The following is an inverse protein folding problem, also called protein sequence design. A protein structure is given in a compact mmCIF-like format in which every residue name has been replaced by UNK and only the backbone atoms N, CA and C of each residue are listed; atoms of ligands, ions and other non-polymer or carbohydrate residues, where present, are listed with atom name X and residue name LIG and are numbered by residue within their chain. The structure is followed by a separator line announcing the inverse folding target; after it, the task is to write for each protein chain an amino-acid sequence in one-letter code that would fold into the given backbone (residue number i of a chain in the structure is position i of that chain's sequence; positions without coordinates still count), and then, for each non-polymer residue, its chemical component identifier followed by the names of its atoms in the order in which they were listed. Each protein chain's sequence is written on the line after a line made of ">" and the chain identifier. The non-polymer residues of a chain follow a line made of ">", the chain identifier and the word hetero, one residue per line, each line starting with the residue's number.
data_IF_908977297875
#
_entry.id   IF_908977297875
#
_cell.length_a   1.000
_cell.length_b   1.000
_cell.length_c   1.000
_cell.angle_alpha   90.00
_cell.angle_beta   90.00
_cell.angle_gamma   90.00
#
_symmetry.space_group_name_H-M   'P 1'
#
loop_
_entity.id
_entity.type
_entity.pdbx_description
1 polymer ?
#
# COMPACT_ATOMS: atom_id res chain seq x y z
N UNK A 1 32.70 12.51 -3.05
CA UNK A 1 31.27 12.13 -3.06
C UNK A 1 30.87 11.31 -2.20
N UNK A 2 30.09 11.79 -1.16
CA UNK A 2 29.58 11.57 0.11
C UNK A 2 28.56 10.29 -0.36
N UNK A 3 28.36 8.84 -0.18
CA UNK A 3 27.62 7.97 -0.32
C UNK A 3 26.52 8.38 1.19
N UNK A 4 25.29 8.90 1.09
CA UNK A 4 24.58 9.28 2.28
C UNK A 4 24.34 8.10 2.89
N UNK A 5 24.70 7.82 4.41
CA UNK A 5 24.24 7.00 5.22
C UNK A 5 22.75 6.45 5.47
N UNK A 6 22.18 7.29 4.98
CA UNK A 6 20.38 7.27 4.43
C UNK A 6 20.52 6.32 3.06
N UNK A 7 20.60 6.37 2.30
CA UNK A 7 20.82 5.82 0.97
C UNK A 7 21.60 4.17 1.26
N UNK A 8 22.64 4.09 2.17
CA UNK A 8 23.02 2.91 2.20
C UNK A 8 22.15 2.25 3.57
N UNK A 9 21.64 2.77 4.27
CA UNK A 9 20.78 2.13 5.12
C UNK A 9 19.27 1.69 4.36
N UNK A 10 18.38 2.80 3.74
CA UNK A 10 17.13 2.26 2.91
C UNK A 10 18.13 0.86 1.48
N UNK A 11 18.30 0.65 1.40
CA UNK A 11 19.20 -0.33 0.11
C UNK A 11 19.48 -1.56 1.00
N UNK A 12 19.47 -1.13 2.37
CA UNK A 12 19.86 -2.72 3.34
C UNK A 12 18.12 -2.91 3.73
N UNK A 13 17.71 -1.80 3.90
CA UNK A 13 16.71 -2.28 4.35
C UNK A 13 15.48 -3.06 3.50
N UNK A 14 15.53 -2.39 2.14
CA UNK A 14 15.10 -3.25 0.51
C UNK A 14 15.81 -4.72 0.59
N UNK A 15 16.96 -4.85 0.78
CA UNK A 15 17.64 -5.74 0.26
C UNK A 15 17.35 -6.72 1.19
N UNK A 16 17.10 -6.74 2.74
CA UNK A 16 16.26 -7.61 3.85
C UNK A 16 15.26 -8.08 3.31
N UNK A 17 13.91 -6.76 2.89
CA UNK A 17 12.98 -7.42 2.58
C UNK A 17 12.62 -7.98 1.57
N UNK A 18 13.68 -7.76 0.67
CA UNK A 18 13.63 -8.80 -0.78
C UNK A 18 14.25 -10.18 -0.77
N UNK A 19 15.30 -10.56 0.05
CA UNK A 19 15.31 -11.40 0.76
C UNK A 19 14.34 -12.41 1.62
N UNK A 20 13.82 -11.68 2.56
CA UNK A 20 12.69 -12.62 3.23
C UNK A 20 11.46 -12.74 2.55
N UNK A 21 11.11 -11.93 1.45
CA UNK A 21 9.88 -12.21 0.38
C UNK A 21 10.63 -13.64 -0.27
N UNK A 22 12.05 -13.30 -0.48
CA UNK A 22 12.76 -14.22 -1.57
C UNK A 22 12.60 -16.14 -1.03
N UNK A 23 12.78 -15.85 0.56
CA UNK A 23 12.61 -16.96 1.56
C UNK A 23 11.01 -17.11 1.63
N UNK A 24 10.22 -16.49 1.94
CA UNK A 24 9.03 -17.18 1.43
C UNK A 24 8.59 -18.07 0.28
N UNK A 25 8.89 -17.20 -0.73
CA UNK A 25 8.25 -17.48 -2.05
C UNK A 25 9.09 -19.39 -1.79
N UNK A 26 10.23 -19.31 -1.89
CA UNK A 26 11.29 -20.52 -2.10
C UNK A 26 10.33 -21.48 -0.78
N UNK A 27 10.64 -21.42 -0.22
CA UNK A 27 10.04 -22.29 1.20
C UNK A 27 8.48 -22.79 1.16
N UNK A 28 7.59 -21.60 0.23
CA UNK A 28 6.54 -21.69 -0.23
C UNK A 28 6.40 -23.19 -1.13
N UNK A 29 7.27 -22.83 -2.28
CA UNK A 29 7.83 -23.95 -3.56
C UNK A 29 8.05 -25.48 -3.04
N UNK A 30 8.84 -25.26 -1.92
CA UNK A 30 9.07 -26.66 -1.44
C UNK A 30 8.13 -27.05 -0.50
N UNK A 31 6.90 -26.29 0.17
CA UNK A 31 6.05 -26.83 0.77
C UNK A 31 4.60 -26.97 0.18
N UNK A 32 4.29 -26.66 -1.19
CA UNK A 32 3.68 -27.16 -2.45
C UNK A 32 1.98 -27.38 -1.57
N UNK A 33 1.06 -26.13 -1.17
CA UNK A 33 -0.73 -26.05 -1.25
C UNK A 33 -1.11 -25.43 -2.55
N UNK A 34 -1.73 -26.21 -2.81
CA UNK A 34 -3.15 -26.34 -3.96
C UNK A 34 -3.60 -25.01 -3.49
N UNK A 35 -3.79 -24.67 -2.35
CA UNK A 35 -4.54 -23.44 -2.00
C UNK A 35 -4.27 -22.76 -0.88
N UNK A 36 -3.45 -22.77 -0.83
CA UNK A 36 -2.30 -21.75 -0.07
C UNK A 36 -2.02 -20.56 0.28
N UNK A 37 -1.65 -19.94 1.43
CA UNK A 37 -1.08 -18.19 1.84
C UNK A 37 -0.40 -17.66 0.41
N UNK A 38 0.30 -18.37 -0.20
CA UNK A 38 1.81 -17.43 -1.38
C UNK A 38 0.57 -16.69 -2.13
N UNK A 39 -0.91 -17.17 -2.70
CA UNK A 39 -1.34 -15.89 -3.63
C UNK A 39 -2.04 -15.07 -2.81
N UNK A 40 -2.55 -15.20 -1.33
CA UNK A 40 -2.42 -13.77 -0.34
C UNK A 40 -0.92 -13.20 -0.77
N UNK A 41 0.11 -13.48 0.07
CA UNK A 41 1.22 -12.91 -0.06
C UNK A 41 1.43 -12.01 -1.36
N UNK A 42 1.04 -12.42 -2.45
CA UNK A 42 1.38 -11.84 -3.87
C UNK A 42 0.42 -10.83 -4.38
N UNK A 43 -0.55 -10.62 -3.86
CA UNK A 43 -1.77 -9.93 -3.82
C UNK A 43 -1.74 -9.09 -2.75
N UNK A 44 -0.93 -9.56 -1.70
CA UNK A 44 -0.56 -8.31 -0.32
C UNK A 44 0.94 -7.38 -1.06
N UNK A 45 1.76 -8.32 -2.00
CA UNK A 45 2.67 -7.42 -2.23
C UNK A 45 2.54 -6.39 -3.32
N UNK A 46 1.72 -7.09 -4.51
CA UNK A 46 1.01 -6.26 -5.69
C UNK A 46 0.45 -5.13 -5.30
N UNK A 47 -0.70 -5.13 -4.12
CA UNK A 47 -1.50 -3.84 -4.04
C UNK A 47 -0.70 -3.46 -3.53
N UNK A 48 0.15 -3.38 -2.46
CA UNK A 48 0.96 -2.87 -1.14
C UNK A 48 1.76 -1.68 -2.39
N UNK A 49 2.48 -2.54 -3.26
CA UNK A 49 3.06 -1.61 -4.66
C UNK A 49 2.58 -0.60 -5.12
N UNK A 50 1.52 -0.87 -5.81
CA UNK A 50 0.12 -0.16 -6.75
C UNK A 50 0.26 0.99 -5.44
N UNK A 51 -0.18 0.95 -4.07
CA UNK A 51 -0.89 1.68 -3.61
C UNK A 51 0.17 2.18 -2.92
N UNK A 52 1.51 2.12 -2.42
CA UNK A 52 2.77 2.75 -2.39
C UNK A 52 3.57 4.21 -3.68
N UNK A 53 2.90 3.23 -5.11
CA UNK A 53 3.91 4.70 -5.94
C UNK A 53 2.57 5.11 -6.59
N UNK A 54 0.98 5.10 -5.97
CA UNK A 54 -0.07 6.19 -6.28
C UNK A 54 0.29 7.10 -5.00
N UNK A 55 0.10 6.58 -3.90
CA UNK A 55 0.46 7.31 -2.81
C UNK A 55 1.15 8.36 -2.50
N UNK A 56 2.76 8.01 -2.79
CA UNK A 56 4.21 8.63 -2.10
C UNK A 56 3.85 9.94 -2.73
N UNK A 57 4.25 10.01 -4.17
CA UNK A 57 4.35 10.67 -5.08
C UNK A 57 3.54 11.79 -5.37
N UNK A 58 2.49 11.66 -4.96
CA UNK A 58 1.04 12.55 -5.08
C UNK A 58 0.52 13.39 -3.69
N UNK A 59 0.68 12.42 -2.58
CA UNK A 59 0.55 12.78 -1.18
C UNK A 59 1.23 12.96 0.03
N UNK A 60 2.47 12.25 -0.58
CA UNK A 60 3.47 12.13 0.54
C UNK A 60 3.66 10.72 1.10
N UNK A 61 5.40 11.05 1.68
CA UNK A 61 5.65 10.02 2.23
C UNK A 61 5.02 9.15 3.24
N UNK A 62 4.06 9.51 3.96
CA UNK A 62 3.48 9.04 5.20
C UNK A 62 2.31 8.26 4.51
N UNK A 63 1.16 8.71 3.40
CA UNK A 63 0.69 8.57 2.98
C UNK A 63 0.83 7.11 2.02
N UNK A 64 2.22 7.24 0.96
CA UNK A 64 3.01 5.94 0.79
C UNK A 64 3.37 4.62 1.53
N UNK A 65 3.40 5.11 2.66
CA UNK A 65 3.54 4.34 4.03
C UNK A 65 2.56 3.19 4.34
N UNK A 66 1.51 4.12 4.69
CA UNK A 66 0.81 3.48 5.13
C UNK A 66 -0.14 3.40 4.16
N UNK A 67 -0.53 3.31 2.80
CA UNK A 67 -0.92 3.10 1.73
C UNK A 67 -0.55 1.31 1.25
N UNK A 68 1.18 1.63 1.14
CA UNK A 68 1.99 0.00 1.71
C UNK A 68 1.53 -1.00 2.51
N UNK A 69 1.73 -0.59 3.91
CA UNK A 69 1.49 -1.34 4.89
C UNK A 69 -0.01 -1.67 5.40
N UNK A 70 -1.16 -0.65 5.22
CA UNK A 70 -2.20 -1.09 5.64
C UNK A 70 -3.13 -1.09 4.12
N UNK A 71 -3.09 -0.26 3.61
CA UNK A 71 -4.17 -0.50 2.32
C UNK A 71 -4.05 -1.04 1.47
N UNK A 72 -3.11 -1.08 0.78
CA UNK A 72 -2.16 -2.82 -0.23
C UNK A 72 -2.83 -4.07 0.38
N UNK A 73 -2.25 -4.25 2.01
CA UNK A 73 -2.66 -5.76 2.40
C UNK A 73 -4.45 -5.46 2.60
N UNK A 74 -4.96 -4.39 2.85
CA UNK A 74 -6.15 -4.30 3.00
C UNK A 74 -7.12 -5.11 2.36
N UNK A 75 -6.56 -4.13 0.66
CA UNK A 75 -6.84 -4.88 -0.55
C UNK A 75 -6.84 -6.10 -1.39
N UNK A 76 -5.83 -6.54 -0.88
CA UNK A 76 -5.56 -7.93 -1.02
C UNK A 76 -6.71 -9.01 -0.27
N UNK A 77 -6.96 -8.47 1.53
CA UNK A 77 -7.14 -9.71 1.80
C UNK A 77 -8.96 -9.64 1.66
N UNK A 78 -9.58 -8.11 0.87
CA UNK A 78 -10.46 -8.02 0.51
C UNK A 78 -11.24 -8.92 -0.65
N UNK A 79 -9.90 -8.67 -1.64
CA UNK A 79 -10.60 -9.65 -2.91
C UNK A 79 -10.14 -10.87 -3.12
N UNK A 80 -9.37 -11.55 -1.78
CA UNK A 80 -9.30 -12.77 -1.29
C UNK A 80 -10.79 -13.59 -0.93
N UNK A 81 -11.27 -12.78 0.51
CA UNK A 81 -12.69 -12.78 0.87
C UNK A 81 -13.58 -12.79 -0.71
N UNK A 82 -13.80 -12.09 -1.22
CA UNK A 82 -14.65 -11.91 -2.44
C UNK A 82 -14.85 -13.31 -3.51
N UNK A 83 -13.41 -13.63 -3.36
CA UNK A 83 -13.31 -14.93 -4.32
C UNK A 83 -13.84 -15.75 -3.78
N UNK A 84 -13.64 -16.35 -2.54
CA UNK A 84 -14.05 -16.76 -1.58
C UNK A 84 -15.57 -17.60 -1.12
N UNK A 85 -15.80 -16.32 -0.77
CA UNK A 85 -17.82 -16.54 -0.23
C UNK A 85 -18.84 -15.36 -0.74
N UNK A 86 -18.59 -15.02 -1.95
CA UNK A 86 -19.22 -14.06 -2.60
C UNK A 86 -19.70 -12.60 -1.82
N UNK A 87 -20.52 -12.12 -2.20
CA UNK A 87 -21.02 -11.08 -1.39
C UNK A 87 -20.55 -10.64 0.09
N UNK A 88 -20.50 -9.41 0.25
CA UNK A 88 -20.50 -9.11 1.50
C UNK A 88 -21.40 -9.26 2.74
N UNK A 89 -21.31 -9.96 3.54
CA UNK A 89 -21.85 -9.05 5.00
C UNK A 89 -21.93 -7.66 5.35
N UNK A 90 -23.06 -6.97 5.58
CA UNK A 90 -23.18 -5.90 6.25
C UNK A 90 -21.68 -5.15 7.20
N UNK A 91 -21.51 -6.02 8.00
CA UNK A 91 -20.75 -5.98 8.78
C UNK A 91 -19.47 -6.13 8.86
N UNK A 92 -18.59 -6.86 7.39
CA UNK A 92 -17.66 -7.15 6.58
C UNK A 92 -17.13 -5.97 5.98
N UNK A 93 -18.50 -5.57 5.75
CA UNK A 93 -18.13 -4.10 4.58
C UNK A 93 -17.74 -3.12 5.67
N UNK A 94 -18.33 -2.92 6.84
CA UNK A 94 -18.26 -1.85 8.06
C UNK A 94 -16.97 -2.22 8.38
N UNK A 95 -16.29 -3.15 8.37
CA UNK A 95 -15.10 -3.64 9.14
C UNK A 95 -13.84 -3.13 8.16
N UNK A 96 -13.73 -3.20 6.97
CA UNK A 96 -13.18 -3.32 5.81
C UNK A 96 -13.20 -1.59 5.56
N UNK A 97 -14.27 -0.84 5.76
CA UNK A 97 -14.07 0.58 5.58
C UNK A 97 -13.71 1.12 6.87
N UNK A 98 -13.85 0.94 8.25
CA UNK A 98 -13.45 1.39 9.41
C UNK A 98 -11.64 0.97 9.64
N UNK A 99 -11.54 -0.41 8.96
CA UNK A 99 -9.81 -0.30 8.50
C UNK A 99 -9.19 1.03 7.57
N UNK A 100 -9.68 0.78 6.42
CA UNK A 100 -9.67 1.72 5.99
C UNK A 100 -9.60 3.38 5.99
N UNK A 101 -10.66 3.64 6.88
CA UNK A 101 -10.36 4.73 7.53
C UNK A 101 -9.91 5.12 8.50
N UNK A 102 -9.22 4.20 9.41
CA UNK A 102 -8.42 4.41 10.15
C UNK A 102 -7.25 4.49 9.33
N UNK A 103 -6.60 3.93 8.69
CA UNK A 103 -5.43 4.11 8.17
C UNK A 103 -5.59 5.54 7.21
N UNK A 104 -6.72 6.42 6.19
CA UNK A 104 -6.46 7.14 6.02
C UNK A 104 -5.98 8.73 7.26
N UNK A 105 -6.74 8.42 8.06
CA UNK A 105 -6.84 8.61 9.43
C UNK A 105 -5.33 9.33 9.51
N UNK A 106 -4.49 8.37 9.98
CA UNK A 106 -3.44 8.21 10.40
C UNK A 106 -2.57 8.50 9.37
N UNK A 107 -2.91 8.52 7.98
CA UNK A 107 -1.99 9.37 7.15
C UNK A 107 -1.99 10.38 7.34
N UNK A 108 -3.18 11.07 7.45
CA UNK A 108 -3.23 12.29 7.49
C UNK A 108 -3.17 12.75 9.02
N UNK A 109 -3.20 12.39 9.89
CA UNK A 109 -2.36 12.65 11.18
C UNK A 109 -0.68 12.81 10.99
N UNK A 110 0.24 11.86 10.32
CA UNK A 110 1.27 11.48 9.82
C UNK A 110 2.11 12.75 9.47
N UNK A 111 0.73 13.05 7.98
CA UNK A 111 1.78 13.74 7.08
C UNK A 111 0.97 15.65 7.87
N UNK A 112 -0.24 15.77 8.44
CA UNK A 112 -0.15 17.57 8.64
C UNK A 112 -0.49 17.19 10.40
N UNK A 113 -1.74 16.77 10.60
CA UNK A 113 -1.63 16.90 12.42
C UNK A 113 -2.97 16.12 12.54
N UNK A 114 -2.76 15.81 14.02
CA UNK A 114 -3.68 14.90 15.09
C UNK A 114 -5.30 15.13 14.12
N UNK A 115 -5.29 16.77 14.44
CA UNK A 115 -7.21 17.48 14.24
C UNK A 115 -7.38 16.84 13.15
N UNK A 116 -6.43 17.20 11.89
CA UNK A 116 -6.81 16.78 10.44
C UNK A 116 -7.32 15.35 10.31
N UNK A 117 -6.00 14.87 10.92
CA UNK A 117 -5.78 13.05 10.65
C UNK A 117 -7.40 12.64 11.62
N UNK A 118 -8.06 13.14 12.67
CA UNK A 118 -8.98 12.07 13.43
C UNK A 118 -10.40 13.02 12.33
N UNK A 119 -10.63 14.14 12.03
CA UNK A 119 -11.44 14.77 11.25
C UNK A 119 -11.57 14.05 10.09
N UNK A 120 -10.77 14.06 9.17
CA UNK A 120 -10.77 13.36 8.08
C UNK A 120 -10.45 12.11 7.82
N UNK A 121 -10.76 11.16 9.21
CA UNK A 121 -11.03 9.45 8.83
C UNK A 121 -12.32 9.05 9.88
N UNK A 122 -12.94 10.06 10.43
CA UNK A 122 -14.45 10.11 10.25
C UNK A 122 -14.78 10.49 9.29
N UNK A 123 -14.85 11.80 8.71
CA UNK A 123 -15.36 11.95 7.35
C UNK A 123 -15.41 10.96 6.51
N UNK A 124 -13.96 10.60 6.62
CA UNK A 124 -14.09 9.34 5.12
C UNK A 124 -14.75 7.53 5.64
N UNK A 125 -14.43 8.37 6.98
CA UNK A 125 -15.69 6.45 7.22
C UNK A 125 -17.24 6.95 6.85
N UNK A 126 -17.57 8.38 6.95
CA UNK A 126 -19.08 8.36 7.06
C UNK A 126 -19.33 8.22 4.97
N UNK A 127 -18.31 8.67 4.81
CA UNK A 127 -18.42 9.13 3.38
C UNK A 127 -18.55 7.53 2.20
N UNK A 128 -17.50 6.76 3.09
CA UNK A 128 -17.45 5.00 2.28
C UNK A 128 -18.83 4.47 2.84
N UNK A 129 -19.62 4.47 4.34
CA UNK A 129 -20.63 4.05 4.53
C UNK A 129 -22.02 4.61 3.87
N UNK A 130 -21.43 5.94 3.26
CA UNK A 130 -22.77 6.25 2.46
C UNK A 130 -22.68 6.14 1.17
N UNK A 131 -21.31 5.75 0.47
CA UNK A 131 -21.29 5.00 -0.91
C UNK A 131 -21.41 3.34 -1.03
N UNK A 132 -21.85 2.77 0.52
CA UNK A 132 -21.93 1.29 0.58
C UNK A 132 -23.30 0.87 0.42
N UNK A 133 -24.68 2.11 1.00
CA UNK A 133 -25.46 2.16 0.67
C UNK A 133 -25.93 2.51 -0.35
N UNK A 134 -25.11 3.08 -1.33
CA UNK A 134 -25.60 3.48 -2.47
C UNK A 134 -25.46 2.40 -3.47
N UNK A 135 -25.05 1.18 -3.47
CA UNK A 135 -24.47 0.29 -4.16
C UNK A 135 -23.36 0.17 -4.78
N UNK A 136 -22.70 1.06 -4.78
CA UNK A 136 -20.89 1.40 -5.33
C UNK A 136 -20.17 1.08 -4.70
N UNK A 137 -20.15 0.14 -3.86
CA UNK A 137 -19.30 -0.85 -3.39
C UNK A 137 -18.03 -1.60 -4.10
N UNK A 138 -16.90 -1.86 -3.72
CA UNK A 138 -15.54 -2.78 -4.55
C UNK A 138 -16.08 -3.95 -4.76
N UNK A 139 -17.32 -4.50 -3.92
CA UNK A 139 -17.58 -5.82 -3.84
C UNK A 139 -18.79 -6.15 -4.94
N UNK A 140 -19.48 -5.25 -5.14
CA UNK A 140 -20.55 -5.22 -6.65
C UNK A 140 -19.97 -5.60 -7.73
N UNK A 141 -18.47 -5.03 -8.12
CA UNK A 141 -18.19 -5.12 -9.37
C UNK A 141 -17.08 -6.72 -9.73
N UNK A 142 -16.61 -7.08 -8.60
CA UNK A 142 -15.53 -7.98 -8.32
C UNK A 142 -15.93 -9.20 -9.37
N UNK A 143 -15.16 -9.36 -10.56
CA UNK A 143 -14.93 -10.32 -11.02
C UNK A 143 -13.35 -10.85 -11.34
N UNK A 144 -13.17 -12.04 -11.05
CA UNK A 144 -11.82 -12.37 -11.63
C UNK A 144 -11.88 -13.21 -13.22
N UNK A 145 -10.78 -11.86 -14.46
CA UNK A 145 -11.54 -12.06 -15.75
C UNK A 145 -10.05 -12.02 -16.34
N UNK A 146 -9.52 -12.39 -16.92
CA UNK A 146 -8.70 -12.66 -17.70
C UNK A 146 -8.36 -11.24 -18.95
N UNK A 147 -9.11 -10.28 -18.74
CA UNK A 147 -8.97 -9.03 -19.66
C UNK A 147 -9.40 -7.85 -18.48
N UNK A 148 -8.53 -6.63 -18.71
CA UNK A 148 -9.11 -5.39 -18.02
C UNK A 148 -10.65 -5.01 -18.16
N UNK A 149 -10.98 -4.56 -17.38
CA UNK A 149 -12.59 -4.15 -17.56
C UNK A 149 -12.72 -2.76 -17.49
N UNK A 150 -12.84 -2.13 -18.70
CA UNK A 150 -12.73 -1.10 -19.23
C UNK A 150 -14.01 -0.77 -19.41
N UNK A 151 -15.04 -0.20 -18.35
CA UNK A 151 -16.62 0.46 -18.49
C UNK A 151 -16.78 1.43 -17.35
N UNK A 152 -17.84 2.11 -17.72
CA UNK A 152 -19.16 2.72 -16.94
C UNK A 152 -19.17 2.18 -15.78
N UNK A 153 -19.33 1.06 -15.72
CA UNK A 153 -18.81 0.13 -14.18
C UNK A 153 -18.18 0.46 -13.47
N UNK A 154 -16.90 0.74 -14.17
CA UNK A 154 -15.42 0.24 -13.28
C UNK A 154 -14.93 2.38 -13.10
N UNK A 155 -15.39 3.02 -13.85
CA UNK A 155 -15.34 4.43 -13.91
C UNK A 155 -16.09 4.86 -12.64
N UNK A 156 -17.61 4.84 -12.97
CA UNK A 156 -18.59 5.25 -11.48
C UNK A 156 -18.07 5.05 -10.20
N UNK A 157 -18.03 3.82 -9.91
CA UNK A 157 -17.41 3.54 -8.41
C UNK A 157 -16.37 4.27 -8.33
N UNK A 158 -15.36 4.53 -9.12
CA UNK A 158 -14.33 4.94 -8.84
C UNK A 158 -13.90 6.51 -8.60
N UNK A 159 -14.83 7.32 -9.26
CA UNK A 159 -15.05 8.21 -9.49
C UNK A 159 -16.21 8.72 -8.18
N UNK A 160 -17.06 8.13 -7.89
CA UNK A 160 -17.97 8.02 -6.98
C UNK A 160 -17.23 8.35 -5.01
N UNK A 161 -15.97 6.98 -4.71
CA UNK A 161 -15.01 6.96 -4.23
C UNK A 161 -13.99 8.28 -4.20
N UNK A 162 -13.39 8.46 -5.43
CA UNK A 162 -12.58 9.56 -5.38
C UNK A 162 -13.55 11.01 -4.85
N UNK A 163 -14.76 11.63 -5.51
CA UNK A 163 -15.42 12.31 -4.87
C UNK A 163 -15.96 12.54 -3.02
N UNK A 164 -16.26 11.20 -2.46
CA UNK A 164 -16.39 10.60 -1.34
C UNK A 164 -15.41 10.98 -0.69
N UNK A 165 -14.23 10.44 -0.70
CA UNK A 165 -12.48 11.00 0.17
C UNK A 165 -12.12 11.68 -0.29
N UNK A 166 -12.45 13.26 -1.15
CA UNK A 166 -12.16 14.47 -1.56
C UNK A 166 -12.91 15.56 -0.77
N UNK A 167 -13.87 15.24 -0.71
CA UNK A 167 -15.09 16.10 0.27
C UNK A 167 -14.94 15.23 1.37
N UNK A 168 -13.83 14.54 1.88
CA UNK A 168 -13.62 14.15 3.59
C UNK A 168 -12.09 14.44 3.76
N UNK A 169 -11.52 15.01 2.73
CA UNK A 169 -10.41 15.81 2.96
C UNK A 169 -10.51 17.17 3.24
N UNK A 170 -11.74 17.76 2.31
CA UNK A 170 -11.48 18.89 2.58
C UNK A 170 -12.73 19.45 3.53
N UNK A 171 -13.12 18.48 4.24
CA UNK A 171 -14.21 18.85 5.48
C UNK A 171 -13.10 18.70 6.14
N UNK A 172 -12.00 17.76 6.31
CA UNK A 172 -11.35 17.22 7.49
C UNK A 172 -10.51 18.54 7.44
N UNK A 173 -10.02 19.21 6.43
CA UNK A 173 -9.01 20.38 6.14
C UNK A 173 -9.87 21.28 6.62
N UNK A 174 -10.80 21.67 6.77
CA UNK A 174 -12.06 23.03 7.16
C UNK A 174 -12.12 22.70 8.68
N UNK A 175 -12.10 21.60 9.25
CA UNK A 175 -12.62 21.30 10.33
C UNK A 175 -11.11 21.68 11.32
N UNK A 176 -10.24 21.33 10.90
CA UNK A 176 -8.87 21.40 11.32
C UNK A 176 -8.07 22.80 10.96
N UNK A 177 -8.81 23.74 9.88
CA UNK A 177 -7.99 25.33 10.13
C UNK A 177 -6.80 24.70 9.10
N UNK A 178 -6.57 24.33 8.30
CA UNK A 178 -5.40 24.11 7.83
C UNK A 178 -5.30 24.15 6.53
N UNK A 179 -4.20 25.78 6.32
CA UNK A 179 -4.12 26.20 5.43
C UNK A 179 -3.95 25.32 4.20
N UNK A 180 -4.63 25.76 2.76
CA UNK A 180 -4.64 24.68 1.37
C UNK A 180 -5.36 23.36 1.23
N UNK A 181 -6.47 23.32 2.41
CA UNK A 181 -7.55 22.25 2.75
C UNK A 181 -8.26 21.94 1.15
N UNK A 182 -8.30 22.80 0.43
CA UNK A 182 -9.69 23.03 -0.80
C UNK A 182 -8.20 21.86 -1.96
N UNK A 183 -7.38 22.63 -1.85
CA UNK A 183 -5.90 21.90 -2.44
C UNK A 183 -6.12 20.53 -2.12
N UNK A 184 -5.91 19.89 -0.93
CA UNK A 184 -5.76 18.46 -0.40
C UNK A 184 -6.64 17.73 -0.49
N UNK A 185 -7.73 18.35 -0.51
CA UNK A 185 -8.97 17.20 -0.90
C UNK A 185 -9.28 17.03 -2.33
N UNK A 186 -8.76 18.18 -3.15
CA UNK A 186 -9.38 17.98 -4.69
C UNK A 186 -7.88 16.85 -5.09
N UNK A 187 -6.60 16.96 -4.40
CA UNK A 187 -5.71 15.88 -4.39
C UNK A 187 -5.83 14.59 -4.58
N UNK A 188 -6.13 14.38 -2.70
CA UNK A 188 -6.68 13.40 -2.38
C UNK A 188 -7.57 12.42 -2.99
N UNK A 189 -8.83 13.05 -3.73
CA UNK A 189 -9.78 12.43 -4.37
C UNK A 189 -9.37 11.77 -5.40
N UNK A 190 -8.98 12.63 -6.12
CA UNK A 190 -7.86 12.80 -7.29
C UNK A 190 -7.02 11.46 -7.50
N UNK A 191 -6.57 11.13 -6.19
CA UNK A 191 -5.24 10.07 -6.34
C UNK A 191 -6.10 9.00 -6.18
N UNK A 192 -7.32 8.69 -4.71
CA UNK A 192 -7.77 7.77 -4.30
C UNK A 192 -8.78 7.27 -5.76
N UNK A 193 -9.26 8.01 -6.34
CA UNK A 193 -10.21 7.85 -7.66
C UNK A 193 -9.47 7.38 -8.87
N UNK A 194 -7.99 7.37 -9.08
CA UNK A 194 -7.36 7.03 -9.95
C UNK A 194 -6.83 6.14 -9.26
N UNK A 195 -6.44 5.44 -8.39
CA UNK A 195 -6.02 4.26 -7.36
C UNK A 195 -7.18 3.11 -7.73
N UNK A 196 -8.50 3.41 -7.80
CA UNK A 196 -9.82 2.52 -7.54
C UNK A 196 -9.69 2.50 -8.93
N UNK A 197 -9.68 3.26 -9.72
CA UNK A 197 -10.31 3.01 -11.47
C UNK A 197 -8.63 2.00 -11.53
N UNK A 198 -7.35 2.18 -11.08
CA UNK A 198 -6.47 1.10 -11.97
C UNK A 198 -6.35 -0.15 -11.01
N UNK A 199 -7.27 -0.08 -9.63
CA UNK A 199 -7.34 -1.69 -8.92
C UNK A 199 -8.61 -2.25 -9.51
N UNK A 200 -9.90 -1.83 -10.12
CA UNK A 200 -10.77 -1.89 -10.28
C UNK A 200 -10.21 -2.95 -12.19
N UNK A 201 -9.73 -1.20 -12.67
CA UNK A 201 -9.53 -2.18 -14.10
C UNK A 201 -8.52 -3.47 -14.14
N UNK A 202 -7.16 -3.23 -13.34
CA UNK A 202 -6.20 -3.99 -13.41
C UNK A 202 -6.19 -5.39 -12.41
N UNK A 203 -7.11 -5.06 -11.28
CA UNK A 203 -7.41 -6.15 -10.29
C UNK A 203 -7.31 -7.69 -10.69
N UNK A 204 -8.48 -7.81 -12.02
CA UNK A 204 -9.11 -9.14 -12.41
C UNK A 204 -8.17 -9.97 -13.10
N UNK A 205 -7.16 -8.79 -13.65
CA UNK A 205 -5.46 -9.38 -14.26
C UNK A 205 -4.87 -9.95 -13.06
N UNK A 206 -4.27 -9.06 -12.23
CA UNK A 206 -3.43 -9.37 -10.90
C UNK A 206 -4.20 -10.94 -10.46
N UNK A 207 -5.45 -10.80 -9.83
CA UNK A 207 -6.17 -11.84 -9.63
C UNK A 207 -5.94 -12.78 -10.50
N UNK A 208 -6.15 -13.07 -12.01
CA UNK A 208 -6.01 -13.87 -12.73
C UNK A 208 -4.72 -14.59 -13.10
N UNK A 209 -3.30 -13.30 -12.72
CA UNK A 209 -2.03 -13.98 -12.76
C UNK A 209 -1.53 -14.22 -11.44
N UNK A 210 -2.46 -14.35 -9.94
CA UNK A 210 -2.52 -14.99 -8.93
C UNK A 210 -2.80 -16.60 -8.90
N UNK A 211 -3.87 -16.92 -9.49
CA UNK A 211 -4.31 -17.57 -9.72
C UNK A 211 -3.60 -19.01 -10.19
N UNK A 212 -2.88 -18.10 -11.46
CA UNK A 212 -2.45 -19.42 -12.59
C UNK A 212 -0.67 -19.32 -12.46
N UNK A 213 -0.42 -18.94 -11.21
CA UNK A 213 1.42 -18.88 -10.90
C UNK A 213 1.39 -20.51 -10.39
N UNK A 214 2.76 -21.47 -11.83
CA UNK A 214 2.82 -22.77 -11.84
C UNK A 214 3.88 -22.65 -10.16
N UNK A 215 4.34 -23.39 -9.70
CA UNK A 215 5.28 -23.85 -8.67
C UNK A 215 6.38 -23.57 -9.21
N UNK A 216 6.79 -23.82 -10.56
CA UNK A 216 8.30 -23.48 -10.96
C UNK A 216 8.32 -22.03 -10.98
N UNK A 217 7.27 -21.17 -11.90
CA UNK A 217 7.21 -19.48 -11.72
C UNK A 217 7.64 -18.44 -10.43
N UNK A 218 6.96 -19.59 -8.84
CA UNK A 218 7.06 -19.37 -7.92
C UNK A 218 8.46 -19.66 -7.29
N UNK A 219 9.26 -20.51 -7.17
CA UNK A 219 10.65 -20.80 -7.24
C UNK A 219 11.34 -19.63 -7.78
N UNK A 220 11.27 -19.51 -8.92
CA UNK A 220 11.82 -18.67 -9.80
C UNK A 220 12.14 -17.36 -9.12
N UNK A 221 10.65 -16.41 -9.04
CA UNK A 221 10.38 -15.60 -8.38
C UNK A 221 11.33 -15.24 -6.96
N UNK A 222 11.13 -16.38 -6.23
CA UNK A 222 12.15 -16.34 -4.98
C UNK A 222 12.68 -16.40 -5.07
N UNK A 223 13.70 -17.18 -6.26
CA UNK A 223 15.13 -17.01 -6.39
C UNK A 223 15.79 -15.70 -7.04
N UNK A 224 15.00 -15.25 -7.91
CA UNK A 224 15.35 -13.68 -8.26
C UNK A 224 15.00 -12.63 -7.17
N UNK A 225 14.23 -12.57 -5.85
CA UNK A 225 13.88 -11.96 -5.14
C UNK A 225 15.08 -11.88 -4.06
N UNK A 226 15.74 -12.88 -3.81
CA UNK A 226 16.71 -13.49 -2.96
C UNK A 226 18.12 -13.08 -3.40
N UNK A 227 18.60 -13.83 -5.09
CA UNK A 227 19.44 -13.25 -5.49
C UNK A 227 19.96 -11.44 -5.40
N UNK A 228 18.26 -10.72 -5.50
CA UNK A 228 18.39 -9.04 -6.04
C UNK A 228 18.74 -8.72 -4.62
N UNK A 229 17.97 -9.02 -3.18
CA UNK A 229 18.03 -8.76 -2.21
C UNK A 229 19.32 -8.97 -1.45
N UNK A 230 20.47 -10.47 -1.94
CA UNK A 230 21.75 -10.48 -1.04
C UNK A 230 22.52 -9.25 -2.46
N UNK A 231 22.34 -9.18 -3.52
CA UNK A 231 23.06 -8.10 -4.44
C UNK A 231 22.74 -6.79 -3.65
N UNK A 232 21.62 -6.13 -3.71
CA UNK A 232 21.45 -4.76 -2.72
C UNK A 232 22.23 -4.92 -1.37
N UNK A 233 22.37 -5.69 -0.33
CA UNK A 233 22.96 -6.12 0.39
C UNK A 233 24.41 -6.10 0.19
N UNK A 234 25.05 -6.71 -0.40
CA UNK A 234 25.91 -7.19 -0.90
C UNK A 234 27.12 -5.30 -1.35
N UNK A 235 26.19 -4.62 -1.99
CA UNK A 235 26.52 -3.17 -2.22
C UNK A 235 26.97 -2.77 -0.62
N UNK A 236 25.96 -2.55 0.07
CA UNK A 236 26.16 -1.75 1.53
C UNK A 236 27.93 -2.30 1.95
N UNK A 237 28.52 -3.82 1.39
CA UNK A 237 29.80 -4.07 2.12
C UNK A 237 30.94 -3.23 1.35
N UNK A 238 30.31 -3.92 -0.26
CA UNK A 238 31.62 -3.78 -0.93
C UNK A 238 31.56 -1.72 -1.65
N UNK A 239 30.81 -1.16 -1.33
CA UNK A 239 30.87 0.16 -1.30
C UNK A 239 32.15 0.70 -0.25
N UNK A 240 32.03 1.06 0.84
CA UNK A 240 32.88 1.34 2.22
C UNK A 240 34.78 0.14 1.50
N UNK A 241 34.49 -0.78 0.93
CA UNK A 241 35.36 -1.37 0.75
C UNK A 241 36.24 -0.93 -0.96
N UNK A 242 35.77 -0.65 -1.77
CA UNK A 242 35.78 0.45 -2.72
C UNK A 242 36.43 1.53 -3.06
N UNK A 243 36.72 1.91 -1.80
CA UNK A 243 37.23 3.54 -1.36
C UNK A 243 36.35 4.54 -1.20
N UNK A 244 35.12 4.32 -1.47
CA UNK A 244 34.39 5.18 -0.67
C UNK A 244 34.03 5.03 0.18
N UNK A 245 35.02 6.22 1.17
CA UNK A 245 35.45 6.16 2.58
C UNK A 245 34.99 6.27 3.77
N UNK A 246 34.86 5.45 4.87
CA UNK A 246 34.12 5.19 6.07
C UNK A 246 33.00 5.67 6.56
N UNK A 247 31.75 5.82 6.40
CA UNK A 247 30.70 6.30 7.32
C UNK A 247 31.25 6.49 8.79
N UNK A 248 31.60 8.27 8.67
CA UNK A 248 31.61 8.40 10.22
C UNK A 248 30.22 8.61 11.18
N UNK A 249 30.44 8.01 11.80
CA UNK A 249 29.26 7.59 12.82
C UNK A 249 29.77 8.70 13.42
N UNK A 250 28.87 10.01 13.70
CA UNK A 250 28.93 11.05 13.81
C UNK A 250 28.58 10.59 15.98
N UNK A 251 29.47 10.01 16.46
CA UNK A 251 29.25 9.57 18.10
C UNK A 251 29.41 11.35 18.03
N UNK A 252 28.33 11.89 18.41
CA UNK A 252 28.21 13.11 19.46
C UNK A 252 29.10 12.77 20.68
N UNK A 253 29.87 13.37 21.21
CA UNK A 253 30.36 12.78 22.64
C UNK A 253 29.55 13.67 23.51
N UNK A 254 28.93 12.58 24.05
CA UNK A 254 27.91 12.84 24.84
C UNK A 254 28.90 13.47 26.32
N UNK A 255 28.14 14.83 26.52
CA UNK A 255 29.24 15.83 27.55
C UNK A 255 28.30 14.95 28.37
N UNK A 256 28.93 14.84 29.89
CA UNK A 256 28.96 14.74 31.05
C UNK A 256 29.17 15.78 31.56
N UNK A 257 27.85 16.41 31.72
CA UNK A 257 27.91 17.52 32.76
C UNK A 257 27.95 17.15 34.22
N UNK A 258 29.52 17.25 34.57
CA UNK A 258 29.69 16.96 35.92
C UNK A 258 29.82 18.43 36.28
N UNK A 259 28.95 18.78 37.12
CA UNK A 259 29.34 19.87 38.36
C UNK A 259 28.28 21.60 37.38
#
# INVERSE_FOLDING_TARGET
>A
MILDTRIITALSLVGTTLDALGGFYLTYDLLGSKYGPLRTIVRVVTYSFICATCFWPLLGFWFGVIGAVALGPLLALENVRHGSRGAESRSEALTFQGIRAVALGLAGWLAIDVRFGVAFGLASLFAMYVLYYLHLSPADTYRASRKPELGTQVFAPAAARGVGIGLAGLLGGALADVPGALKFGIEIGLVVGALNALTLTFGPSVEWWAENLSGRSLGAIGAMLAVIGFLLQSLQYALPLAGFGPVKLSHAPFNRVAK
#
